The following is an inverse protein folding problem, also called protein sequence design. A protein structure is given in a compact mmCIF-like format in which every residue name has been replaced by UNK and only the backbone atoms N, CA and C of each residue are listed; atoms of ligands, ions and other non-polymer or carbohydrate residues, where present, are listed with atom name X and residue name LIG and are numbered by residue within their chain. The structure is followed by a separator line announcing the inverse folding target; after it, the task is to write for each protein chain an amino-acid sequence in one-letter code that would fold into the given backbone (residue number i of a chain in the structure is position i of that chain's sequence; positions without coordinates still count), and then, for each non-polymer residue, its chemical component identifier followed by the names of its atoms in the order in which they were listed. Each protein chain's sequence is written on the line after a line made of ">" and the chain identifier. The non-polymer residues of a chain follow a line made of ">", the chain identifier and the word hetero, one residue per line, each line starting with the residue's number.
data_IF_633635629708
#
_entry.id   IF_633635629708
#
_cell.length_a   1.000
_cell.length_b   1.000
_cell.length_c   1.000
_cell.angle_alpha   90.00
_cell.angle_beta   90.00
_cell.angle_gamma   90.00
#
_symmetry.space_group_name_H-M   'P 1'
#
loop_
_entity.id
_entity.type
_entity.pdbx_description
1 polymer ?
#
# COMPACT_ATOMS: atom_id res chain seq x y z
N UNK A 1 -48.18 -23.57 -1.28
CA UNK A 1 -49.68 -23.72 -1.54
C UNK A 1 -50.00 -22.21 -2.02
N UNK A 2 -50.55 -22.08 -3.21
CA UNK A 2 -50.90 -20.66 -3.83
C UNK A 2 -52.68 -21.45 -3.76
N UNK A 3 -53.19 -20.31 -2.93
CA UNK A 3 -54.92 -20.44 -2.89
C UNK A 3 -55.43 -20.24 -4.75
N UNK A 4 -56.37 -20.65 -4.26
CA UNK A 4 -57.04 -20.55 -6.06
C UNK A 4 -57.93 -18.88 -6.41
N UNK A 5 -58.04 -18.39 -7.69
CA UNK A 5 -58.50 -17.11 -7.73
C UNK A 5 -59.80 -17.54 -7.91
N UNK A 6 -60.46 -18.20 -6.71
CA UNK A 6 -62.19 -18.41 -7.07
C UNK A 6 -62.63 -16.93 -5.94
N UNK A 7 -63.58 -16.50 -6.51
CA UNK A 7 -64.55 -15.78 -5.72
C UNK A 7 -64.76 -15.61 -4.11
N UNK A 8 -63.96 -14.61 -3.11
CA UNK A 8 -64.05 -15.24 -1.49
C UNK A 8 -62.37 -15.59 -0.88
N UNK A 9 -61.58 -16.03 -2.03
CA UNK A 9 -60.26 -16.01 -1.88
C UNK A 9 -59.68 -14.83 -2.23
N UNK A 10 -59.59 -13.92 -2.15
CA UNK A 10 -59.00 -12.90 -2.71
C UNK A 10 -59.15 -11.70 -1.26
N UNK A 11 -57.66 -11.13 -0.98
CA UNK A 11 -57.69 -10.05 0.24
C UNK A 11 -57.96 -8.69 -0.73
N UNK A 12 -58.48 -7.68 -0.17
CA UNK A 12 -58.49 -7.02 -0.94
C UNK A 12 -57.47 -5.61 -0.15
N UNK A 13 -56.87 -5.61 -1.67
CA UNK A 13 -55.24 -4.57 -1.57
C UNK A 13 -55.97 -3.32 -1.18
N UNK A 14 -57.40 -2.69 -1.61
CA UNK A 14 -57.15 -1.36 -1.25
C UNK A 14 -57.75 -0.83 -0.20
N UNK A 15 -57.84 -1.13 1.19
CA UNK A 15 -57.75 -1.11 2.54
C UNK A 15 -57.35 -0.09 2.88
N UNK A 16 -57.17 0.94 3.08
CA UNK A 16 -56.15 1.78 3.81
C UNK A 16 -55.44 2.92 2.88
N UNK A 17 -55.80 2.47 1.48
CA UNK A 17 -55.38 3.33 0.24
C UNK A 17 -56.01 4.69 0.21
N UNK A 18 -55.08 5.91 -0.08
CA UNK A 18 -56.14 7.14 -0.10
C UNK A 18 -55.35 7.46 -1.60
N UNK A 19 -54.29 6.80 -2.05
CA UNK A 19 -53.81 7.28 -3.91
C UNK A 19 -54.34 6.32 -4.63
N UNK A 20 -55.31 6.85 -5.36
CA UNK A 20 -55.84 6.02 -6.94
C UNK A 20 -55.89 6.83 -8.40
N UNK A 21 -54.52 7.90 -8.17
CA UNK A 21 -54.25 8.06 -9.56
C UNK A 21 -53.90 7.37 -10.47
N UNK A 22 -54.08 6.85 -11.79
CA UNK A 22 -53.68 5.99 -12.82
C UNK A 22 -52.06 6.90 -13.47
N UNK A 23 -51.47 6.75 -14.06
CA UNK A 23 -50.14 6.56 -14.81
C UNK A 23 -50.61 6.61 -16.08
N UNK A 24 -50.38 7.40 -17.18
CA UNK A 24 -50.85 7.32 -18.54
C UNK A 24 -49.75 7.05 -19.22
N UNK A 25 -50.09 5.05 -19.40
CA UNK A 25 -49.49 4.23 -20.08
C UNK A 25 -49.42 4.00 -21.55
N UNK A 26 -50.43 4.82 -22.23
CA UNK A 26 -51.36 5.41 -23.36
C UNK A 26 -50.70 6.70 -23.86
N UNK A 27 -49.94 7.09 -24.70
CA UNK A 27 -50.32 8.41 -25.43
C UNK A 27 -50.28 8.42 -27.03
N UNK A 28 -50.30 9.68 -27.70
CA UNK A 28 -50.13 9.62 -29.16
C UNK A 28 -49.14 10.66 -29.27
N UNK A 29 -47.88 10.03 -29.85
CA UNK A 29 -46.82 10.86 -30.41
C UNK A 29 -47.05 10.73 -31.74
N UNK A 30 -46.97 12.12 -32.26
CA UNK A 30 -47.50 12.28 -34.28
C UNK A 30 -48.86 11.70 -34.52
N UNK A 31 -49.87 11.77 -33.77
CA UNK A 31 -51.07 11.05 -34.07
C UNK A 31 -51.09 9.88 -33.89
N UNK A 32 -50.02 9.05 -33.63
CA UNK A 32 -49.67 7.80 -33.50
C UNK A 32 -49.89 7.14 -32.32
N UNK A 33 -51.07 6.23 -31.72
CA UNK A 33 -51.36 5.87 -30.23
C UNK A 33 -49.65 4.47 -30.30
N UNK A 34 -49.32 4.57 -29.19
CA UNK A 34 -48.29 4.17 -28.26
C UNK A 34 -48.37 4.12 -27.11
N UNK A 35 -48.02 3.01 -26.69
CA UNK A 35 -47.57 2.15 -25.35
C UNK A 35 -46.46 3.23 -24.88
N UNK A 36 -46.56 3.94 -24.33
CA UNK A 36 -45.38 5.11 -23.53
C UNK A 36 -44.95 4.73 -21.93
N UNK A 37 -46.00 4.33 -21.11
CA UNK A 37 -45.36 3.57 -20.19
C UNK A 37 -45.14 2.59 -19.77
N UNK A 38 -44.50 1.82 -20.40
CA UNK A 38 -43.90 -0.14 -20.15
C UNK A 38 -43.18 0.51 -18.59
N UNK A 39 -42.48 1.63 -18.43
CA UNK A 39 -41.89 1.89 -16.78
C UNK A 39 -42.38 2.76 -15.99
N UNK A 40 -44.04 3.12 -16.06
CA UNK A 40 -44.53 3.41 -15.25
C UNK A 40 -45.58 2.99 -14.38
N UNK A 41 -45.51 3.20 -12.67
CA UNK A 41 -46.00 2.50 -11.97
C UNK A 41 -47.93 2.34 -12.04
N UNK A 42 -48.06 1.46 -11.72
CA UNK A 42 -49.74 1.30 -12.16
C UNK A 42 -49.95 2.61 -11.16
N UNK A 43 -51.30 1.90 -10.67
CA UNK A 43 -52.90 2.63 -9.89
C UNK A 43 -51.63 3.18 -8.37
N UNK A 44 -51.86 4.60 -8.16
CA UNK A 44 -51.38 4.96 -6.82
C UNK A 44 -50.03 5.21 -6.88
N UNK A 45 -49.14 4.63 -7.57
CA UNK A 45 -48.14 4.85 -7.91
C UNK A 45 -46.80 3.49 -7.33
N UNK A 46 -48.09 2.31 -7.13
CA UNK A 46 -46.91 1.13 -7.12
C UNK A 46 -47.13 0.76 -8.07
N UNK A 47 -45.69 -0.36 -8.18
CA UNK A 47 -45.30 -0.70 -9.12
C UNK A 47 -46.44 -2.05 -9.66
N UNK A 48 -46.69 -2.10 -10.99
CA UNK A 48 -47.17 -3.17 -11.32
C UNK A 48 -46.82 -4.89 -11.36
N UNK A 49 -47.52 -5.99 -11.56
CA UNK A 49 -47.09 -7.33 -10.97
C UNK A 49 -45.52 -7.49 -12.43
N UNK A 50 -44.54 -7.92 -11.91
CA UNK A 50 -42.97 -8.35 -12.48
C UNK A 50 -42.47 -6.70 -12.77
N UNK A 51 -42.80 -5.83 -12.60
CA UNK A 51 -42.29 -4.48 -13.25
C UNK A 51 -41.08 -4.05 -12.10
N UNK A 52 -39.71 -3.88 -12.12
CA UNK A 52 -38.89 -3.49 -11.31
C UNK A 52 -39.05 -2.18 -11.26
N UNK A 53 -38.50 -1.69 -10.09
CA UNK A 53 -38.64 -0.31 -9.51
C UNK A 53 -36.80 0.13 -10.17
N UNK A 54 -37.26 1.05 -11.36
CA UNK A 54 -35.95 1.71 -10.94
C UNK A 54 -35.62 3.13 -10.72
N UNK A 55 -35.05 3.15 -9.65
CA UNK A 55 -35.07 4.43 -9.40
C UNK A 55 -34.04 5.48 -9.65
N UNK A 56 -34.29 6.78 -10.18
CA UNK A 56 -33.51 7.54 -11.66
C UNK A 56 -32.07 7.59 -10.24
N UNK A 57 -32.16 7.95 -8.85
CA UNK A 57 -31.73 7.93 -7.48
C UNK A 57 -31.36 7.26 -6.54
N UNK A 58 -30.32 7.00 -6.04
CA UNK A 58 -29.87 6.73 -4.73
C UNK A 58 -31.29 6.62 -3.67
N UNK A 59 -31.87 5.71 -3.45
CA UNK A 59 -33.05 5.69 -2.14
C UNK A 59 -32.34 5.58 -0.58
N UNK A 60 -31.88 6.39 0.16
CA UNK A 60 -31.08 6.04 1.31
C UNK A 60 -32.38 6.02 2.33
N UNK A 61 -32.53 4.96 3.66
CA UNK A 61 -33.23 4.37 4.49
C UNK A 61 -33.58 5.60 5.15
N UNK A 62 -34.78 6.20 5.90
CA UNK A 62 -35.78 7.35 6.75
C UNK A 62 -34.71 7.13 8.11
N UNK A 63 -34.29 7.94 8.49
CA UNK A 63 -33.36 7.93 9.65
C UNK A 63 -34.48 8.81 11.00
N UNK A 64 -33.70 8.58 11.77
CA UNK A 64 -34.59 9.54 13.28
C UNK A 64 -34.26 10.89 12.83
N UNK A 65 -35.45 11.38 11.97
CA UNK A 65 -34.50 12.51 11.67
C UNK A 65 -35.56 13.34 10.86
N UNK A 66 -35.65 14.89 10.34
CA UNK A 66 -36.11 15.15 9.25
C UNK A 66 -35.81 15.12 7.97
N UNK A 67 -36.73 14.98 7.53
CA UNK A 67 -36.82 14.75 5.45
C UNK A 67 -36.30 15.62 4.95
N UNK A 68 -34.97 15.89 4.91
CA UNK A 68 -34.47 16.71 4.35
C UNK A 68 -33.86 16.05 2.92
N UNK A 69 -33.54 16.99 1.80
CA UNK A 69 -33.20 16.53 0.54
C UNK A 69 -31.93 15.94 0.94
N UNK A 70 -31.17 14.99 -0.48
CA UNK A 70 -30.25 14.52 -0.39
C UNK A 70 -28.64 15.27 -0.45
N UNK A 71 -29.58 16.62 -1.47
CA UNK A 71 -28.07 17.36 -1.88
C UNK A 71 -27.83 18.58 -0.28
N UNK A 72 -28.82 18.37 0.58
CA UNK A 72 -28.47 18.90 1.71
C UNK A 72 -28.07 18.24 2.84
N UNK A 73 -28.54 16.89 3.13
CA UNK A 73 -28.05 15.90 4.10
C UNK A 73 -26.72 15.07 4.08
N UNK A 74 -26.32 15.00 2.45
CA UNK A 74 -24.96 14.86 2.01
C UNK A 74 -24.13 15.64 1.81
N UNK A 75 -24.44 17.09 1.56
CA UNK A 75 -23.21 17.92 1.19
C UNK A 75 -21.87 17.70 1.55
N UNK A 76 -20.86 17.55 0.59
CA UNK A 76 -19.46 17.03 1.08
C UNK A 76 -18.86 15.66 1.59
N UNK A 77 -20.07 14.88 1.70
CA UNK A 77 -20.15 13.48 1.63
C UNK A 77 -19.62 12.78 0.54
N UNK A 78 -18.49 11.77 0.33
CA UNK A 78 -17.96 11.30 -0.64
C UNK A 78 -17.69 10.21 -0.24
N UNK A 79 -18.47 8.64 -1.30
CA UNK A 79 -17.77 7.41 -0.83
C UNK A 79 -16.13 7.30 -1.82
N UNK A 80 -15.32 7.33 -1.14
CA UNK A 80 -13.99 6.56 -2.00
C UNK A 80 -13.76 5.26 -2.20
N UNK A 81 -13.44 4.63 -3.52
CA UNK A 81 -13.38 3.54 -3.73
C UNK A 81 -11.97 3.29 -4.09
N UNK A 82 -10.88 2.43 -4.02
CA UNK A 82 -9.91 1.97 -4.92
C UNK A 82 -10.25 1.18 -5.64
N UNK A 83 -9.73 0.89 -6.88
CA UNK A 83 -10.18 0.20 -7.80
C UNK A 83 -8.58 0.10 -9.03
N UNK A 84 -9.01 -0.58 -9.67
CA UNK A 84 -7.75 -1.15 -11.13
C UNK A 84 -8.80 -1.56 -12.38
N UNK A 85 -8.07 -0.80 -13.11
CA UNK A 85 -8.53 -1.80 -14.37
C UNK A 85 -7.22 -2.24 -15.83
N UNK A 86 -7.38 -3.31 -16.06
CA UNK A 86 -6.76 -3.44 -17.12
C UNK A 86 -6.70 -3.34 -18.38
N UNK A 87 -5.15 -2.57 -19.03
CA UNK A 87 -5.17 -2.24 -20.11
C UNK A 87 -4.19 -3.23 -20.92
N UNK A 88 -4.60 -3.60 -22.23
CA UNK A 88 -4.23 -4.55 -23.10
C UNK A 88 -2.87 -3.60 -23.67
N UNK A 89 -1.69 -3.82 -23.99
CA UNK A 89 -0.37 -3.49 -24.92
C UNK A 89 -0.33 -3.78 -26.09
N UNK A 90 -0.93 -3.82 -26.68
CA UNK A 90 0.01 -4.83 -28.01
C UNK A 90 1.02 -4.33 -28.92
N UNK A 91 1.91 -3.18 -28.66
CA UNK A 91 2.63 -2.69 -29.47
C UNK A 91 4.21 -3.18 -28.46
N UNK A 92 3.97 -3.23 -27.39
CA UNK A 92 5.40 -3.82 -26.64
C UNK A 92 5.87 -5.29 -26.72
N UNK A 93 6.87 -5.75 -26.77
CA UNK A 93 7.61 -7.44 -25.88
C UNK A 93 7.27 -7.58 -24.99
N UNK A 94 7.47 -6.42 -24.41
CA UNK A 94 7.91 -6.99 -22.69
C UNK A 94 6.81 -7.27 -21.86
N UNK A 95 5.56 -6.73 -22.52
CA UNK A 95 3.84 -6.00 -21.41
C UNK A 95 3.34 -6.28 -22.16
N UNK A 96 2.45 -7.41 -22.10
CA UNK A 96 0.98 -8.07 -22.98
C UNK A 96 -0.29 -7.21 -22.66
N UNK A 97 0.03 -7.16 -21.02
CA UNK A 97 -1.40 -6.06 -20.40
C UNK A 97 -0.37 -4.93 -19.45
N UNK A 98 -1.09 -4.18 -18.89
CA UNK A 98 -1.00 -3.21 -17.77
C UNK A 98 -2.15 -2.98 -16.91
N UNK A 99 -2.05 -3.10 -15.54
CA UNK A 99 -2.62 -2.68 -14.68
C UNK A 99 -2.52 -1.14 -14.17
N UNK A 100 -3.52 -0.50 -14.34
CA UNK A 100 -3.91 0.79 -14.03
C UNK A 100 -4.70 1.38 -12.93
N UNK A 101 -4.20 1.49 -12.04
CA UNK A 101 -4.82 2.16 -10.48
C UNK A 101 -5.47 2.85 -10.44
N UNK A 102 -6.79 2.99 -9.95
CA UNK A 102 -7.73 4.18 -10.04
C UNK A 102 -8.40 4.36 -8.59
N UNK A 103 -8.84 5.71 -8.23
CA UNK A 103 -9.73 5.85 -7.05
C UNK A 103 -10.87 6.54 -7.70
N UNK A 104 -12.08 5.08 -7.25
CA UNK A 104 -13.55 6.38 -7.88
C UNK A 104 -14.28 6.95 -6.91
N UNK A 105 -14.94 8.06 -6.97
CA UNK A 105 -15.35 9.08 -6.24
C UNK A 105 -17.02 8.66 -6.85
N UNK A 106 -17.40 8.31 -5.56
CA UNK A 106 -19.43 8.57 -5.73
C UNK A 106 -19.98 9.98 -4.45
N UNK A 107 -20.35 10.45 -5.67
CA UNK A 107 -20.97 12.07 -4.49
C UNK A 107 -22.65 11.78 -4.05
N UNK A 108 -22.63 11.68 -2.83
CA UNK A 108 -23.54 11.45 -2.24
C UNK A 108 -24.58 12.38 -2.46
N UNK A 109 -25.00 13.47 -2.57
CA UNK A 109 -25.63 14.57 -3.13
C UNK A 109 -26.06 14.53 -4.58
N UNK A 110 -25.64 13.67 -5.15
CA UNK A 110 -26.28 14.14 -7.18
C UNK A 110 -26.09 12.72 -7.10
N UNK A 111 -25.72 11.45 -6.59
CA UNK A 111 -25.42 10.24 -7.09
C UNK A 111 -24.30 9.96 -8.92
N UNK A 112 -23.12 11.59 -8.77
CA UNK A 112 -22.33 11.19 -9.82
C UNK A 112 -20.82 11.08 -9.21
N UNK A 113 -20.45 10.22 -10.07
CA UNK A 113 -19.45 9.66 -10.10
C UNK A 113 -17.95 10.61 -11.03
N UNK A 114 -16.88 10.34 -10.53
CA UNK A 114 -15.86 10.37 -10.98
C UNK A 114 -14.72 9.64 -10.75
N UNK A 115 -13.84 9.52 -11.79
CA UNK A 115 -12.86 8.84 -11.33
C UNK A 115 -11.55 8.89 -12.02
N UNK A 116 -10.63 9.35 -10.87
CA UNK A 116 -9.14 9.46 -11.14
C UNK A 116 -7.90 8.58 -10.99
N UNK A 117 -7.01 8.82 -11.64
CA UNK A 117 -5.70 8.22 -11.34
C UNK A 117 -4.73 8.94 -10.74
N UNK A 118 -4.44 7.70 -9.52
CA UNK A 118 -3.34 9.32 -9.11
C UNK A 118 -1.81 8.88 -9.98
N UNK A 119 -1.27 9.88 -9.70
CA UNK A 119 0.11 10.08 -9.98
C UNK A 119 1.34 9.14 -9.35
N UNK A 120 1.82 8.64 -10.60
CA UNK A 120 3.11 7.59 -10.52
C UNK A 120 4.29 8.40 -10.80
N UNK A 121 5.08 8.47 -10.11
CA UNK A 121 6.50 9.31 -10.71
C UNK A 121 7.16 8.29 -11.97
N UNK A 122 8.15 9.11 -12.84
CA UNK A 122 8.25 8.08 -13.74
C UNK A 122 7.24 6.98 -14.44
N UNK A 123 6.10 7.22 -14.93
CA UNK A 123 4.81 6.36 -15.30
C UNK A 123 5.15 6.95 -16.76
N UNK A 124 5.29 8.06 -17.51
CA UNK A 124 5.22 7.83 -18.68
C UNK A 124 3.86 8.03 -19.56
N UNK A 125 3.06 7.97 -18.85
CA UNK A 125 1.55 8.20 -18.99
C UNK A 125 0.89 9.55 -18.65
N UNK A 126 0.13 9.67 -19.48
CA UNK A 126 -0.61 10.90 -18.67
C UNK A 126 -2.18 10.51 -17.41
N UNK A 127 -1.65 11.08 -16.55
CA UNK A 127 -1.75 10.72 -15.00
C UNK A 127 -3.11 12.34 -14.75
N UNK A 128 -3.77 11.57 -13.93
CA UNK A 128 -5.08 12.75 -13.41
C UNK A 128 -6.76 12.26 -13.41
N UNK A 129 -7.66 13.19 -13.84
CA UNK A 129 -8.65 12.80 -13.91
C UNK A 129 -9.10 11.59 -15.40
N UNK A 130 -9.51 10.64 -15.46
CA UNK A 130 -10.06 9.67 -16.75
C UNK A 130 -11.08 10.30 -16.71
N UNK A 131 -12.06 10.36 -15.62
CA UNK A 131 -13.48 10.45 -16.49
C UNK A 131 -13.77 11.51 -15.32
N UNK A 132 -14.50 13.29 -15.72
CA UNK A 132 -14.79 13.65 -14.95
C UNK A 132 -16.31 13.69 -14.36
N UNK A 133 -16.48 14.22 -12.84
CA UNK A 133 -17.64 14.49 -12.19
C UNK A 133 -18.78 14.21 -13.46
N UNK A 134 -19.63 13.37 -13.29
CA UNK A 134 -21.20 13.03 -13.61
C UNK A 134 -21.75 12.04 -13.80
N UNK A 135 -23.19 11.92 -13.84
CA UNK A 135 -24.02 10.85 -14.05
C UNK A 135 -23.66 9.66 -15.20
N UNK A 136 -23.09 8.53 -14.41
CA UNK A 136 -22.67 7.59 -15.81
C UNK A 136 -23.79 6.40 -15.91
N UNK A 137 -24.55 6.49 -16.81
CA UNK A 137 -25.81 5.07 -17.03
C UNK A 137 -25.19 3.74 -17.14
N UNK A 138 -25.56 2.66 -16.21
CA UNK A 138 -25.23 1.49 -16.67
C UNK A 138 -25.11 1.06 -17.35
N UNK A 139 -24.46 -0.49 -17.85
CA UNK A 139 -24.02 -0.88 -19.64
C UNK A 139 -25.40 -1.67 -20.26
N UNK A 140 -25.60 -1.15 -21.23
CA UNK A 140 -27.15 -2.12 -22.05
C UNK A 140 -26.61 -3.49 -21.31
N UNK A 141 -27.87 -4.00 -21.09
CA UNK A 141 -29.15 -3.54 -21.90
C UNK A 141 -30.07 -2.06 -20.60
N UNK A 142 -29.80 -1.84 -19.63
CA UNK A 142 -30.34 -1.30 -18.80
C UNK A 142 -29.78 0.78 -19.03
N UNK A 143 -29.41 0.93 -19.96
CA UNK A 143 -28.73 2.32 -20.12
C UNK A 143 -29.63 3.27 -20.00
N UNK A 144 -30.76 3.35 -19.91
CA UNK A 144 -31.73 4.42 -19.40
C UNK A 144 -31.35 4.60 -17.72
N UNK A 145 -30.78 3.86 -16.91
CA UNK A 145 -30.65 3.74 -15.78
C UNK A 145 -29.27 4.20 -15.30
N UNK A 146 -28.81 5.27 -14.12
CA UNK A 146 -27.47 5.20 -14.03
C UNK A 146 -27.24 4.72 -12.46
N UNK A 147 -26.10 4.38 -12.37
CA UNK A 147 -25.33 3.85 -10.85
C UNK A 147 -25.81 4.56 -9.72
N UNK A 148 -26.22 3.36 -8.88
CA UNK A 148 -26.60 3.70 -7.59
C UNK A 148 -25.49 3.32 -6.26
N UNK A 149 -25.59 3.75 -5.27
CA UNK A 149 -25.05 3.34 -4.03
C UNK A 149 -24.80 1.92 -3.71
N UNK A 150 -25.88 1.36 -4.33
CA UNK A 150 -26.12 -0.22 -4.05
C UNK A 150 -25.02 -0.84 -5.23
N UNK A 151 -25.03 -0.40 -6.22
CA UNK A 151 -23.89 -1.09 -7.18
C UNK A 151 -22.68 -0.83 -6.64
N UNK A 152 -22.36 -0.45 -5.83
CA UNK A 152 -20.89 -0.85 -5.34
C UNK A 152 -20.55 -1.59 -4.26
N UNK A 153 -19.31 -2.33 -4.59
CA UNK A 153 -19.22 -3.31 -3.64
C UNK A 153 -17.49 -4.05 -3.68
N UNK A 154 -17.07 -4.19 -2.88
CA UNK A 154 -15.28 -5.06 -3.02
C UNK A 154 -15.89 -6.24 -4.04
N UNK A 155 -14.22 -6.16 -4.85
CA UNK A 155 -14.02 -7.42 -5.55
C UNK A 155 -15.04 -7.57 -6.57
N UNK A 156 -16.44 -6.36 -6.94
CA UNK A 156 -17.20 -6.26 -7.69
C UNK A 156 -16.49 -5.60 -9.51
N UNK A 157 -17.22 -6.27 -10.13
CA UNK A 157 -16.71 -5.16 -11.62
C UNK A 157 -17.56 -4.21 -11.62
N UNK A 158 -17.32 -3.43 -12.71
CA UNK A 158 -18.10 -2.48 -13.19
C UNK A 158 -17.35 -1.74 -14.64
N UNK A 159 -18.86 -1.01 -14.96
CA UNK A 159 -18.36 -0.84 -16.73
C UNK A 159 -18.47 0.41 -16.96
N UNK A 160 -17.63 1.16 -16.87
CA UNK A 160 -17.73 2.69 -17.02
C UNK A 160 -17.23 2.81 -18.42
N UNK A 161 -17.75 3.58 -19.32
CA UNK A 161 -17.61 4.06 -20.63
C UNK A 161 -16.94 2.63 -21.38
N UNK A 162 -17.38 1.08 -21.53
CA UNK A 162 -16.57 0.11 -22.08
C UNK A 162 -15.35 -0.02 -21.48
N UNK A 163 -15.12 0.40 -20.53
CA UNK A 163 -13.89 -0.21 -19.47
C UNK A 163 -14.45 -0.86 -18.27
N UNK A 164 -14.08 -1.75 -17.47
CA UNK A 164 -14.08 -2.76 -16.80
C UNK A 164 -13.00 -2.47 -15.48
N UNK A 165 -13.59 -2.14 -14.59
CA UNK A 165 -12.99 -1.40 -13.05
C UNK A 165 -13.18 -2.69 -12.21
N UNK A 166 -12.29 -3.31 -11.43
CA UNK A 166 -12.28 -3.49 -10.51
C UNK A 166 -12.25 -3.37 -9.24
N UNK A 167 -13.23 -3.03 -8.65
CA UNK A 167 -12.84 -2.28 -7.04
C UNK A 167 -12.20 -3.41 -6.58
N UNK A 168 -11.21 -3.10 -5.21
CA UNK A 168 -10.45 -3.82 -4.70
C UNK A 168 -10.51 -3.34 -3.13
N UNK A 169 -11.09 -2.09 -2.57
CA UNK A 169 -10.68 -1.42 -1.36
C UNK A 169 -11.61 -0.27 -1.61
N UNK A 170 -12.11 0.16 -0.12
CA UNK A 170 -12.55 1.07 0.16
C UNK A 170 -12.17 1.87 1.41
N UNK A 171 -12.48 3.20 1.49
CA UNK A 171 -11.71 4.24 2.37
C UNK A 171 -12.83 3.59 3.82
N UNK A 172 -12.00 4.38 5.25
CA UNK A 172 -12.93 4.10 6.34
C UNK A 172 -14.07 4.67 6.63
N UNK A 173 -14.15 5.71 5.85
CA UNK A 173 -15.65 6.16 5.75
C UNK A 173 -16.46 5.57 4.91
N UNK A 174 -16.06 4.87 3.75
CA UNK A 174 -17.32 4.36 2.93
C UNK A 174 -17.36 3.22 4.15
N UNK A 175 -16.61 2.59 4.33
CA UNK A 175 -16.89 1.18 4.75
C UNK A 175 -17.97 1.29 6.15
N UNK A 176 -17.90 2.24 6.63
CA UNK A 176 -18.87 2.68 7.84
C UNK A 176 -20.19 2.95 7.36
N UNK A 177 -20.34 3.89 5.99
CA UNK A 177 -21.26 4.54 5.56
C UNK A 177 -22.27 3.64 4.96
N UNK A 178 -21.54 1.98 4.33
CA UNK A 178 -22.33 1.24 3.71
C UNK A 178 -22.23 0.03 4.65
N UNK A 179 -22.01 0.48 5.86
CA UNK A 179 -22.41 -0.76 6.82
C UNK A 179 -23.83 -0.07 7.49
N UNK A 180 -23.69 1.13 7.62
CA UNK A 180 -25.02 2.12 8.40
C UNK A 180 -25.92 1.74 7.20
N UNK A 181 -26.15 1.76 6.08
CA UNK A 181 -26.87 1.28 4.99
C UNK A 181 -27.42 -0.10 4.89
N UNK A 182 -26.95 -0.85 5.88
CA UNK A 182 -27.14 -2.45 5.86
C UNK A 182 -26.40 -3.43 4.05
N UNK A 183 -25.51 -2.67 3.56
CA UNK A 183 -24.88 -3.10 2.80
C UNK A 183 -23.49 -4.03 3.11
N UNK A 184 -23.77 -5.37 3.37
CA UNK A 184 -22.24 -6.29 3.68
C UNK A 184 -21.21 -6.74 2.37
N UNK A 185 -20.20 -5.50 3.06
CA UNK A 185 -18.71 -5.13 2.03
C UNK A 185 -18.05 -6.93 2.25
N UNK A 186 -17.43 -6.73 0.84
CA UNK A 186 -16.61 -7.80 0.91
C UNK A 186 -15.36 -7.82 1.40
N UNK A 187 -14.54 -8.79 1.56
CA UNK A 187 -13.11 -8.68 2.53
C UNK A 187 -12.05 -7.90 1.20
N UNK A 188 -11.08 -7.05 1.58
CA UNK A 188 -10.57 -6.38 0.74
C UNK A 188 -9.52 -6.97 -0.56
N UNK A 189 -9.26 -7.01 -1.91
CA UNK A 189 -8.67 -7.76 -2.47
C UNK A 189 -7.51 -7.00 -3.01
N UNK A 190 -6.31 -7.76 -3.20
CA UNK A 190 -5.33 -6.75 -3.52
C UNK A 190 -5.02 -6.58 -5.30
N UNK A 191 -4.57 -5.51 -5.40
CA UNK A 191 -4.67 -5.32 -6.72
C UNK A 191 -3.07 -6.19 -7.58
N UNK A 192 -4.12 -7.11 -8.82
CA UNK A 192 -3.15 -7.91 -8.95
C UNK A 192 -1.43 -6.90 -9.74
N UNK A 193 -0.77 -7.79 -9.63
CA UNK A 193 0.61 -7.33 -10.27
C UNK A 193 1.13 -7.43 -11.76
N UNK A 194 1.40 -6.47 -12.60
CA UNK A 194 1.65 -6.35 -13.70
C UNK A 194 3.39 -6.91 -13.87
N UNK A 195 3.39 -7.22 -14.89
CA UNK A 195 4.96 -7.68 -15.35
C UNK A 195 5.80 -6.07 -15.18
N UNK A 196 5.57 -5.26 -15.80
CA UNK A 196 5.65 -3.97 -15.93
C UNK A 196 6.04 -3.01 -14.04
N UNK A 197 5.35 -3.44 -13.12
CA UNK A 197 5.67 -3.33 -11.67
C UNK A 197 6.49 -4.26 -11.49
N UNK A 198 6.57 -5.36 -11.68
CA UNK A 198 7.03 -6.12 -11.02
C UNK A 198 8.97 -6.10 -11.40
N UNK A 199 9.24 -6.27 -12.81
CA UNK A 199 10.42 -5.71 -13.57
C UNK A 199 11.08 -3.81 -12.57
N UNK A 200 10.24 -2.80 -12.59
CA UNK A 200 10.85 -1.87 -11.79
C UNK A 200 10.80 -1.88 -10.23
N UNK A 201 10.41 -2.85 -9.61
CA UNK A 201 10.54 -3.33 -8.46
C UNK A 201 11.70 -3.42 -8.14
N UNK A 202 12.07 -5.06 -9.11
CA UNK A 202 13.56 -5.91 -9.19
C UNK A 202 14.33 -4.60 -9.44
N UNK A 203 14.05 -3.55 -10.30
CA UNK A 203 15.31 -3.01 -10.03
C UNK A 203 15.58 -1.49 -9.29
N UNK A 204 14.68 -1.43 -8.62
CA UNK A 204 14.58 -0.51 -7.57
C UNK A 204 15.38 -1.62 -6.53
N UNK A 205 15.06 -2.56 -6.28
CA UNK A 205 15.27 -3.48 -4.72
C UNK A 205 17.05 -3.97 -5.73
N UNK A 206 17.38 -3.77 -6.81
CA UNK A 206 18.50 -4.13 -6.99
C UNK A 206 19.53 -3.17 -7.24
N UNK A 207 18.80 -1.95 -6.90
CA UNK A 207 20.02 -0.50 -6.44
C UNK A 207 20.28 -0.83 -5.60
N UNK A 208 21.64 -0.66 -5.92
CA UNK A 208 22.59 -0.47 -4.25
C UNK A 208 23.30 0.64 -4.78
N UNK A 209 23.27 1.78 -3.87
CA UNK A 209 23.94 2.60 -3.74
C UNK A 209 25.82 2.71 -4.18
N UNK A 210 26.36 2.97 -4.71
CA UNK A 210 27.20 2.98 -4.96
C UNK A 210 28.48 3.18 -4.01
N UNK A 211 28.27 4.28 -3.28
CA UNK A 211 28.37 4.70 -1.73
C UNK A 211 27.80 4.84 -0.96
N UNK A 212 27.34 3.76 -0.12
CA UNK A 212 26.46 3.60 0.79
C UNK A 212 27.08 4.52 1.93
N UNK A 213 26.59 5.61 2.07
CA UNK A 213 27.01 6.60 3.38
C UNK A 213 26.97 6.40 4.79
N UNK A 214 27.17 5.65 5.11
CA UNK A 214 27.31 5.37 7.03
C UNK A 214 27.66 6.57 7.56
N UNK A 215 26.79 7.25 8.10
CA UNK A 215 27.54 8.15 9.07
C UNK A 215 27.72 7.53 10.25
N UNK A 216 29.05 6.97 10.01
CA UNK A 216 30.17 7.02 10.93
C UNK A 216 30.35 8.67 12.02
N UNK A 217 29.85 8.57 13.02
CA UNK A 217 30.14 10.02 13.87
C UNK A 217 31.22 9.83 14.73
N UNK A 218 32.08 10.21 14.05
CA UNK A 218 33.60 10.19 14.02
C UNK A 218 33.61 11.58 14.83
N UNK A 219 33.08 12.37 14.69
CA UNK A 219 33.48 14.25 15.36
C UNK A 219 32.75 13.83 17.01
N UNK A 220 31.76 12.99 16.71
CA UNK A 220 31.42 13.30 18.32
C UNK A 220 32.28 12.11 19.23
N UNK A 221 32.78 11.29 19.01
CA UNK A 221 33.83 10.21 19.03
C UNK A 221 35.07 10.89 19.84
N UNK A 222 35.37 12.38 18.83
CA UNK A 222 36.95 12.82 18.95
C UNK A 222 36.40 13.77 20.20
N UNK A 223 34.70 14.00 20.25
CA UNK A 223 35.11 15.42 21.22
C UNK A 223 34.37 15.09 23.08
N UNK A 224 34.46 13.82 22.96
CA UNK A 224 33.95 13.21 23.89
C UNK A 224 34.68 12.41 25.22
N UNK A 225 35.91 11.82 24.47
CA UNK A 225 37.51 11.10 24.15
C UNK A 225 38.82 11.88 24.18
N UNK A 226 38.77 12.99 23.99
CA UNK A 226 39.82 14.11 23.20
C UNK A 226 40.55 14.05 24.55
N UNK A 227 42.27 13.33 24.80
CA UNK A 227 43.41 13.26 25.23
C UNK A 227 42.73 12.56 26.08
N UNK A 228 42.03 11.36 26.03
CA UNK A 228 42.19 9.75 26.69
C UNK A 228 42.53 8.95 26.03
N UNK A 229 43.70 8.49 26.60
CA UNK A 229 44.86 7.24 26.45
C UNK A 229 44.66 6.22 27.10
N UNK A 230 44.76 5.01 26.75
CA UNK A 230 44.56 4.35 27.71
C UNK A 230 46.08 3.36 26.90
N UNK A 231 47.07 3.22 28.33
CA UNK A 231 48.21 2.67 28.50
C UNK A 231 48.23 1.74 29.20
N UNK A 232 49.05 0.85 28.20
CA UNK A 232 49.03 -0.63 28.56
C UNK A 232 50.95 -1.17 28.60
N UNK A 233 51.46 -1.70 29.41
CA UNK A 233 52.82 -2.29 29.67
C UNK A 233 52.44 -3.65 29.00
N UNK A 234 53.47 -4.46 28.04
CA UNK A 234 53.16 -5.32 26.87
C UNK A 234 54.64 -5.75 27.12
N UNK A 235 54.70 -7.21 26.75
CA UNK A 235 56.19 -8.06 26.78
C UNK A 235 55.84 -8.98 25.49
N UNK A 236 56.63 -8.59 24.88
CA UNK A 236 56.93 -9.06 23.12
C UNK A 236 58.12 -10.08 23.74
N UNK A 237 57.56 -11.70 23.76
CA UNK A 237 58.72 -12.24 24.18
C UNK A 237 58.82 -13.25 22.39
N UNK A 238 60.30 -12.97 22.15
CA UNK A 238 60.30 -13.54 20.93
C UNK A 238 61.50 -14.46 20.95
N UNK A 239 61.90 -15.32 22.13
CA UNK A 239 62.87 -15.92 22.83
C UNK A 239 62.91 -17.14 22.07
N UNK A 240 62.01 -17.65 21.03
CA UNK A 240 62.15 -18.84 20.40
C UNK A 240 63.14 -18.89 19.15
N UNK A 241 62.98 -17.96 18.31
CA UNK A 241 63.82 -17.05 17.36
C UNK A 241 64.97 -17.14 18.18
N UNK A 242 66.21 -17.60 16.85
CA UNK A 242 67.16 -17.74 16.67
C UNK A 242 68.34 -16.43 17.32
N UNK A 243 67.58 -15.26 16.76
CA UNK A 243 67.98 -14.17 17.40
C UNK A 243 67.39 -13.20 18.02
N UNK A 244 66.36 -14.01 18.77
CA UNK A 244 65.11 -13.02 19.09
C UNK A 244 65.27 -12.76 21.14
N UNK A 245 64.91 -11.46 21.15
CA UNK A 245 65.13 -11.24 22.62
C UNK A 245 63.63 -10.82 23.58
N UNK A 246 63.68 -10.93 24.70
CA UNK A 246 62.24 -10.04 25.26
C UNK A 246 62.28 -8.55 25.23
N UNK A 247 61.39 -7.91 24.98
CA UNK A 247 61.27 -6.42 24.55
C UNK A 247 60.24 -6.52 25.40
N UNK A 248 60.21 -5.24 26.05
CA UNK A 248 59.51 -4.22 26.99
C UNK A 248 58.97 -3.07 25.66
N UNK A 249 57.02 -3.23 25.99
CA UNK A 249 56.49 -2.46 24.88
C UNK A 249 55.49 -1.45 25.68
N UNK A 250 55.39 -0.25 25.45
CA UNK A 250 54.30 0.10 25.95
C UNK A 250 52.82 0.60 24.96
N UNK A 251 52.23 -0.17 24.87
CA UNK A 251 51.03 0.05 24.15
C UNK A 251 50.01 1.20 24.64
N UNK A 252 49.61 2.45 23.28
CA UNK A 252 48.80 3.32 23.67
C UNK A 252 47.55 3.16 22.79
N UNK A 253 46.21 2.98 23.16
CA UNK A 253 45.22 3.46 22.78
C UNK A 253 44.24 4.50 22.71
N UNK A 254 44.04 5.29 21.64
CA UNK A 254 43.35 6.67 21.67
C UNK A 254 41.80 6.29 21.54
N UNK A 255 41.43 6.47 22.76
CA UNK A 255 39.65 6.44 22.56
C UNK A 255 38.93 7.56 21.05
N UNK A 256 39.29 8.31 21.23
CA UNK A 256 39.52 9.26 19.83
C UNK A 256 38.72 8.85 18.43
N UNK A 257 39.71 7.56 18.02
CA UNK A 257 39.84 7.59 17.08
C UNK A 257 40.08 6.01 16.55
N UNK A 258 40.12 5.58 17.96
CA UNK A 258 40.49 3.73 17.58
C UNK A 258 41.82 3.34 17.29
N UNK A 259 42.76 4.55 17.18
CA UNK A 259 44.09 4.31 17.12
C UNK A 259 45.17 3.43 18.19
N UNK A 260 45.97 2.95 17.76
CA UNK A 260 47.30 2.16 18.18
C UNK A 260 48.49 2.53 18.24
N UNK A 261 49.20 3.11 18.97
CA UNK A 261 50.28 3.24 18.82
C UNK A 261 51.57 2.52 20.15
N UNK A 262 52.28 1.84 19.32
CA UNK A 262 53.43 1.25 20.54
C UNK A 262 54.66 1.99 20.06
N UNK A 263 54.97 1.90 21.79
CA UNK A 263 56.74 2.35 21.82
C UNK A 263 57.70 1.41 22.34
N UNK A 264 58.68 1.26 21.88
CA UNK A 264 59.44 -0.11 22.92
C UNK A 264 60.40 1.15 23.85
N UNK A 265 60.69 -0.20 25.13
CA UNK A 265 60.81 0.99 26.59
C UNK A 265 62.78 0.13 26.27
N UNK A 266 62.88 1.51 25.70
CA UNK A 266 65.06 1.45 25.54
C UNK A 266 65.29 1.70 26.79
N UNK A 267 66.29 0.89 27.47
CA UNK A 267 67.10 1.26 28.71
C UNK A 267 68.48 1.21 28.12
N UNK A 268 69.20 2.29 29.56
CA UNK A 268 70.75 2.76 29.13
C UNK A 268 71.90 0.99 28.38
N UNK A 269 72.79 1.64 27.65
CA UNK A 269 73.27 0.71 27.46
C UNK A 269 72.76 -0.82 27.12
N UNK A 270 71.04 -0.51 26.18
CA UNK A 270 71.06 -2.39 25.85
C UNK A 270 71.54 -1.98 24.14
N UNK A 271 72.35 -1.26 23.74
CA UNK A 271 72.95 -1.46 22.39
C UNK A 271 72.32 -1.47 21.28
N UNK A 272 70.97 -1.12 21.18
CA UNK A 272 69.63 -0.43 20.31
C UNK A 272 69.80 0.60 20.09
N UNK A 273 69.15 0.87 18.57
CA UNK A 273 69.26 2.13 17.91
C UNK A 273 67.70 2.84 19.00
N UNK A 274 68.48 4.54 18.59
CA UNK A 274 67.22 4.64 19.94
C UNK A 274 66.22 5.76 19.29
N UNK A 275 65.49 4.38 18.14
CA UNK A 275 63.85 4.57 17.80
C UNK A 275 62.70 4.25 18.53
N UNK A 276 62.40 5.21 19.85
CA UNK A 276 61.36 4.86 20.74
C UNK A 276 60.03 4.55 20.24
N UNK A 277 59.65 4.21 18.50
CA UNK A 277 58.38 4.19 18.12
C UNK A 277 58.69 2.91 17.56
N UNK A 278 57.84 1.43 17.62
CA UNK A 278 58.21 0.41 17.45
C UNK A 278 57.23 0.51 16.10
N UNK A 279 55.31 0.66 16.57
CA UNK A 279 54.77 0.82 15.98
C UNK A 279 53.77 2.83 15.42
N UNK A 280 53.92 3.22 14.43
CA UNK A 280 53.15 4.24 14.09
C UNK A 280 51.83 4.15 14.35
N UNK A 281 50.96 4.81 14.95
CA UNK A 281 49.39 5.83 15.48
C UNK A 281 48.67 5.33 13.66
N UNK A 282 48.16 4.14 14.03
CA UNK A 282 46.66 3.36 12.80
C UNK A 282 46.46 2.78 13.40
N UNK A 283 45.23 2.56 13.03
CA UNK A 283 44.24 1.57 12.85
C UNK A 283 44.90 0.04 12.85
N UNK A 284 44.80 -0.90 13.54
CA UNK A 284 45.18 -2.73 13.58
C UNK A 284 44.06 -3.63 13.03
N UNK A 285 44.29 -3.88 11.93
CA UNK A 285 43.30 -4.88 11.85
C UNK A 285 43.47 -6.41 12.88
N UNK A 286 42.49 -6.44 13.53
CA UNK A 286 41.87 -7.58 14.27
C UNK A 286 41.65 -8.90 13.44
N UNK A 287 42.80 -9.48 13.37
CA UNK A 287 42.82 -10.88 12.07
C UNK A 287 41.76 -12.06 13.54
N UNK A 288 41.03 -12.09 13.09
CA UNK A 288 39.73 -12.93 14.09
C UNK A 288 40.88 -14.63 14.02
N UNK A 289 41.21 -15.47 15.03
CA UNK A 289 41.66 -16.31 15.21
C UNK A 289 41.53 -18.07 14.70
N UNK A 290 40.26 -17.77 14.55
CA UNK A 290 39.73 -18.99 13.72
C UNK A 290 39.42 -19.13 12.59
N UNK A 291 40.26 -18.34 11.52
CA UNK A 291 40.39 -18.12 10.14
C UNK A 291 42.45 -18.70 9.99
N UNK A 292 43.24 -18.81 11.18
CA UNK A 292 44.45 -18.95 10.44
C UNK A 292 44.76 -20.64 10.77
N UNK A 293 43.57 -20.98 11.42
CA UNK A 293 43.77 -22.83 11.76
C UNK A 293 43.85 -23.39 10.51
N UNK A 294 43.37 -23.40 9.69
CA UNK A 294 42.88 -23.98 8.74
C UNK A 294 44.13 -23.84 7.43
N UNK A 295 45.00 -23.39 7.26
CA UNK A 295 46.14 -23.23 6.60
C UNK A 295 47.63 -23.64 7.19
N UNK A 296 47.80 -24.39 8.23
CA UNK A 296 48.62 -24.91 8.62
C UNK A 296 48.98 -26.04 9.57
N UNK A 297 48.99 -27.47 9.28
CA UNK A 297 48.48 -28.28 9.64
C UNK A 297 48.99 -28.82 11.33
N UNK A 298 48.33 -29.53 11.55
CA UNK A 298 48.48 -30.34 12.99
C UNK A 298 49.39 -29.72 14.21
N UNK A 299 48.28 -29.27 14.82
CA UNK A 299 48.56 -29.98 16.34
C UNK A 299 47.27 -29.40 17.36
N UNK A 300 46.83 -29.77 18.06
CA UNK A 300 45.47 -29.76 18.71
C UNK A 300 45.74 -29.90 19.99
N UNK A 301 45.65 -28.46 20.39
CA UNK A 301 45.93 -28.18 21.95
C UNK A 301 44.32 -28.27 22.64
N UNK A 302 43.98 -28.62 23.69
CA UNK A 302 42.92 -28.77 24.77
C UNK A 302 42.55 -27.70 25.65
N UNK A 303 41.93 -26.78 25.87
CA UNK A 303 41.46 -25.45 26.35
C UNK A 303 40.77 -26.70 27.62
N UNK A 304 41.22 -26.34 28.72
CA UNK A 304 41.44 -26.35 29.92
C UNK A 304 39.89 -25.55 30.60
N UNK A 305 38.87 -26.32 31.10
CA UNK A 305 37.84 -25.47 31.84
C UNK A 305 38.23 -24.26 32.94
N UNK A 306 37.51 -22.95 32.81
CA UNK A 306 37.45 -21.96 33.75
C UNK A 306 36.83 -22.70 34.62
N UNK A 307 37.45 -22.51 36.09
CA UNK A 307 36.44 -22.79 37.29
C UNK A 307 37.27 -21.35 38.27
N UNK A 308 35.96 -21.16 39.19
CA UNK A 308 34.98 -20.49 39.40
C UNK A 308 34.73 -18.96 39.52
#
# INVERSE_FOLDING_TARGET
>A
MALPMLPGNSLNKNLGKDKFHKSQHFDYSNGVRMMVGSGKPGIGGELLLGQKSQPNYSVFPNGEGSDTPSWVAFDKQVLSFNAFFQEAVPQKREEKYRVRKCKIYFYLEDDTIQVVEPELKNSGIPQGTLIRRHRIPLPPPDDECFYTVHDFNINQQMVLYSRTFMVTDCDPFTRNFLRKMGVRLNPPTSTPLDPYSNLRQEMEKSMKPLRPYERLDTLKQFLDHDRNVLRFFCHWDDSENMFGDPRELTLHYFLADDTIEIREVIYPNSGRDATPKFLHRSKLPKVRWEMCVQSNGSQTFSLGSPFP
#
